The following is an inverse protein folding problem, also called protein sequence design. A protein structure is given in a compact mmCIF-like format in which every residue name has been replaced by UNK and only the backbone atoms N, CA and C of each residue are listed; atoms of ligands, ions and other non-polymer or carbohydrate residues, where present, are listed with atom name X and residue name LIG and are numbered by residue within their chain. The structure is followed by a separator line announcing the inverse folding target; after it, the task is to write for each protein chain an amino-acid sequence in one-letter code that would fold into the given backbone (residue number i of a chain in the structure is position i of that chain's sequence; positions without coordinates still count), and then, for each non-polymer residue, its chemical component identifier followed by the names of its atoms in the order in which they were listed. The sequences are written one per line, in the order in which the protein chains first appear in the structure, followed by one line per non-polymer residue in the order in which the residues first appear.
data_IF_675905638515
#
_entry.id   IF_675905638515
#
_cell.length_a   1.000
_cell.length_b   1.000
_cell.length_c   1.000
_cell.angle_alpha   90.00
_cell.angle_beta   90.00
_cell.angle_gamma   90.00
#
_symmetry.space_group_name_H-M   'P 1'
#
loop_
_entity.id
_entity.type
_entity.pdbx_description
1 polymer ?
#
# COMPACT_ATOMS: atom_id res chain seq x y z
N UNK A 1 -18.69 -33.48 36.30
CA UNK A 1 -18.35 -32.38 36.90
C UNK A 1 -19.13 -31.61 35.77
N UNK A 2 -20.33 -30.73 36.63
CA UNK A 2 -21.19 -29.77 35.62
C UNK A 2 -20.39 -28.71 35.25
N UNK A 3 -21.16 -28.24 33.44
CA UNK A 3 -20.75 -26.95 33.22
C UNK A 3 -20.87 -25.90 33.92
N UNK A 4 -20.13 -24.74 34.08
CA UNK A 4 -20.32 -23.50 34.70
C UNK A 4 -21.30 -23.01 33.66
N UNK A 5 -22.56 -22.32 34.73
CA UNK A 5 -23.37 -21.57 34.10
C UNK A 5 -22.48 -19.98 33.26
N UNK A 6 -22.97 -19.72 32.33
CA UNK A 6 -22.06 -18.49 31.64
C UNK A 6 -23.04 -17.34 32.14
N UNK A 7 -22.58 -16.37 32.78
CA UNK A 7 -22.67 -15.28 34.13
C UNK A 7 -22.45 -13.95 33.18
N UNK A 8 -21.54 -14.37 32.39
CA UNK A 8 -20.96 -13.12 31.34
C UNK A 8 -20.80 -13.20 30.08
N UNK A 9 -21.10 -12.32 29.23
CA UNK A 9 -20.67 -11.90 27.80
C UNK A 9 -19.37 -12.56 27.55
N UNK A 10 -18.36 -13.02 27.35
CA UNK A 10 -17.42 -13.12 26.99
C UNK A 10 -16.47 -11.84 26.30
N UNK A 11 -15.59 -11.42 27.14
CA UNK A 11 -14.53 -10.06 26.94
C UNK A 11 -14.28 -10.76 25.30
N UNK A 12 -15.11 -9.80 24.14
CA UNK A 12 -14.68 -10.08 23.08
C UNK A 12 -13.25 -9.22 22.44
N UNK A 13 -13.11 -8.09 23.14
CA UNK A 13 -12.02 -7.39 23.15
C UNK A 13 -10.50 -8.67 23.30
N UNK A 14 -9.67 -7.97 22.31
CA UNK A 14 -8.47 -8.51 22.15
C UNK A 14 -7.85 -7.78 23.81
N UNK A 15 -7.41 -8.81 24.29
CA UNK A 15 -6.53 -8.33 25.45
C UNK A 15 -5.08 -7.01 25.08
N UNK A 16 -4.79 -6.04 25.86
CA UNK A 16 -4.32 -5.11 25.17
C UNK A 16 -2.48 -5.43 24.89
N UNK A 17 -2.23 -6.67 25.58
CA UNK A 17 -1.18 -7.25 25.27
C UNK A 17 -1.18 -7.97 23.27
N UNK A 18 -2.38 -7.43 23.02
CA UNK A 18 -2.32 -8.25 21.44
C UNK A 18 -3.00 -6.91 20.63
N UNK A 19 -2.72 -5.91 21.21
CA UNK A 19 -2.70 -4.42 20.00
C UNK A 19 -1.20 -4.61 18.64
N UNK A 20 -1.89 -4.54 17.79
CA UNK A 20 -1.35 -4.29 16.69
C UNK A 20 -0.57 -2.79 16.83
N UNK A 21 0.47 -3.24 17.21
CA UNK A 21 1.56 -2.05 17.43
C UNK A 21 1.72 -1.53 15.82
N UNK A 22 0.86 -0.32 15.35
CA UNK A 22 1.25 0.10 14.55
C UNK A 22 2.50 0.65 13.85
N UNK A 23 2.75 -0.40 12.67
CA UNK A 23 4.02 -0.62 12.14
C UNK A 23 4.34 0.81 11.88
N UNK A 24 3.50 1.95 11.71
CA UNK A 24 4.12 3.16 11.31
C UNK A 24 4.29 4.02 12.76
N UNK A 25 5.93 4.07 12.41
CA UNK A 25 6.88 4.46 13.92
C UNK A 25 6.07 6.12 14.23
N UNK A 26 6.21 6.64 15.67
CA UNK A 26 5.50 7.21 15.78
C UNK A 26 6.47 8.75 15.33
N UNK A 27 6.26 9.71 14.79
CA UNK A 27 7.20 11.06 14.04
C UNK A 27 7.27 12.09 14.68
N UNK A 28 8.09 11.98 15.30
CA UNK A 28 8.05 13.55 16.02
C UNK A 28 8.00 14.67 15.35
N UNK A 29 6.45 15.24 14.77
CA UNK A 29 6.90 16.18 13.26
C UNK A 29 7.05 17.46 14.40
N UNK A 30 7.68 17.76 15.86
CA UNK A 30 8.30 18.82 15.90
C UNK A 30 9.72 18.83 15.45
N UNK A 31 10.02 18.31 14.86
CA UNK A 31 11.83 18.56 13.94
C UNK A 31 11.56 18.52 12.54
N UNK A 32 10.64 17.90 11.97
CA UNK A 32 10.40 17.64 10.75
C UNK A 32 11.07 19.35 9.67
N UNK A 33 12.22 19.20 9.08
CA UNK A 33 12.35 20.60 8.52
C UNK A 33 11.24 20.84 7.45
N UNK A 34 11.01 22.10 7.14
CA UNK A 34 9.68 22.15 6.50
C UNK A 34 10.39 22.22 4.94
N UNK A 35 9.76 21.32 4.09
CA UNK A 35 10.39 21.54 2.53
C UNK A 35 10.07 22.97 2.04
N UNK A 36 10.86 23.31 1.18
CA UNK A 36 10.74 24.69 0.43
C UNK A 36 9.20 24.50 -0.47
N UNK A 37 8.74 25.60 -0.96
CA UNK A 37 7.52 25.40 -1.92
C UNK A 37 7.88 24.23 -3.26
N UNK A 38 9.17 24.78 -3.38
CA UNK A 38 9.34 23.65 -4.67
C UNK A 38 9.48 22.51 -4.59
N UNK A 39 10.19 22.04 -3.05
CA UNK A 39 10.88 20.75 -2.63
C UNK A 39 9.06 19.86 -2.73
N UNK A 40 8.10 20.82 -2.36
CA UNK A 40 6.71 20.05 -2.00
C UNK A 40 6.26 19.91 -3.24
N UNK A 41 6.11 20.96 -4.09
CA UNK A 41 5.85 20.30 -5.88
C UNK A 41 6.33 19.51 -6.56
N UNK A 42 7.38 19.49 -5.99
CA UNK A 42 8.11 18.42 -6.92
C UNK A 42 7.81 16.73 -6.12
N UNK A 43 8.08 16.85 -4.76
CA UNK A 43 8.21 15.37 -4.23
C UNK A 43 6.42 14.77 -4.03
N UNK A 44 5.52 15.78 -4.28
CA UNK A 44 4.39 15.80 -4.13
C UNK A 44 3.75 15.46 -5.89
N UNK A 45 4.61 15.49 -6.52
CA UNK A 45 4.00 15.38 -8.19
C UNK A 45 3.04 16.19 -9.04
N UNK A 46 3.07 17.49 -7.90
CA UNK A 46 1.97 18.34 -8.37
C UNK A 46 1.29 18.46 -9.89
N UNK A 47 2.64 18.77 -10.87
CA UNK A 47 2.16 18.82 -12.01
C UNK A 47 1.70 17.65 -13.06
N UNK A 48 2.22 16.50 -12.32
CA UNK A 48 1.83 15.28 -12.99
C UNK A 48 0.40 14.98 -12.53
N UNK A 49 0.41 15.40 -10.97
CA UNK A 49 -1.57 14.84 -10.64
C UNK A 49 -2.41 15.82 -11.11
N UNK A 50 -2.19 17.30 -11.55
CA UNK A 50 -2.72 17.93 -12.36
C UNK A 50 -3.37 17.50 -13.63
N UNK A 51 -2.24 17.02 -14.35
CA UNK A 51 -2.00 16.43 -15.74
C UNK A 51 -2.79 15.64 -16.02
N UNK A 52 -3.17 14.44 -14.97
CA UNK A 52 -3.82 12.81 -14.93
C UNK A 52 -5.28 13.49 -14.76
N UNK A 53 -5.48 14.16 -13.35
CA UNK A 53 -6.91 14.74 -13.32
C UNK A 53 -7.61 15.29 -14.14
N UNK A 54 -7.03 16.20 -14.97
CA UNK A 54 -7.27 16.81 -16.54
C UNK A 54 -7.77 16.02 -17.09
N UNK A 55 -6.82 15.25 -17.58
CA UNK A 55 -7.25 13.69 -18.78
C UNK A 55 -7.80 12.76 -18.41
N UNK A 56 -8.03 12.72 -17.12
CA UNK A 56 -9.04 11.72 -16.26
C UNK A 56 -10.25 12.39 -16.39
N UNK A 57 -10.68 14.00 -16.20
CA UNK A 57 -11.67 14.81 -16.55
C UNK A 57 -12.73 14.65 -15.30
N UNK A 58 -11.64 14.15 -14.29
CA UNK A 58 -12.36 14.07 -12.87
C UNK A 58 -12.45 15.37 -11.98
N UNK A 59 -13.73 15.79 -11.04
CA UNK A 59 -14.12 17.23 -11.02
C UNK A 59 -14.27 16.80 -9.48
N UNK A 60 -14.29 15.51 -8.65
CA UNK A 60 -14.14 15.73 -7.48
C UNK A 60 -13.18 14.80 -6.79
N UNK A 61 -11.93 15.43 -6.30
CA UNK A 61 -10.83 14.86 -6.14
C UNK A 61 -10.44 14.37 -4.52
N UNK A 62 -10.33 13.14 -3.67
CA UNK A 62 -10.02 13.32 -2.81
C UNK A 62 -8.21 12.81 -2.66
N UNK A 63 -7.78 13.44 -1.44
CA UNK A 63 -6.24 14.04 -1.42
C UNK A 63 -6.45 13.16 0.01
N UNK A 64 -5.56 11.92 -0.10
CA UNK A 64 -5.38 11.08 0.96
C UNK A 64 -4.09 11.00 1.38
N UNK A 65 -3.63 11.88 2.54
CA UNK A 65 -1.94 11.91 2.99
C UNK A 65 -2.14 11.46 4.12
N UNK A 66 -0.31 9.66 4.65
CA UNK A 66 -0.27 9.56 5.41
C UNK A 66 0.17 10.69 6.68
N UNK A 67 0.02 10.40 8.03
CA UNK A 67 -0.30 11.21 8.91
C UNK A 67 0.86 12.23 9.02
N UNK A 68 2.29 11.81 8.95
CA UNK A 68 3.54 12.55 9.00
C UNK A 68 3.55 13.80 8.01
N UNK A 69 2.88 13.42 6.67
CA UNK A 69 2.74 14.24 5.32
C UNK A 69 1.62 15.39 6.00
N UNK A 70 0.43 15.29 6.49
CA UNK A 70 -0.68 15.92 6.46
C UNK A 70 -0.67 17.47 6.73
N UNK A 71 0.90 17.70 7.68
CA UNK A 71 1.38 18.79 7.55
C UNK A 71 1.64 20.03 6.14
N UNK A 72 1.34 19.11 5.46
CA UNK A 72 1.84 19.99 4.21
C UNK A 72 0.35 19.99 3.06
N UNK A 73 -0.84 19.07 3.69
CA UNK A 73 -1.95 18.91 3.30
C UNK A 73 -2.40 19.98 2.12
N UNK A 74 -2.34 21.38 2.89
CA UNK A 74 -2.90 22.42 2.82
C UNK A 74 -2.04 23.48 1.35
N UNK A 75 -0.81 23.41 1.61
CA UNK A 75 0.17 23.94 0.63
C UNK A 75 -0.16 22.92 -0.74
N UNK A 76 -0.30 21.42 -0.64
CA UNK A 76 -0.37 21.11 -2.06
C UNK A 76 -1.75 21.65 -2.55
N UNK A 77 -2.84 21.62 -1.62
CA UNK A 77 -3.86 21.79 -1.89
C UNK A 77 -3.98 22.68 -2.83
N UNK A 78 -3.33 24.20 -2.30
CA UNK A 78 -2.77 25.37 -2.93
C UNK A 78 -2.64 25.00 -4.47
N UNK A 79 -1.43 24.48 -4.31
CA UNK A 79 -0.74 24.23 -5.46
C UNK A 79 -1.27 23.90 -6.78
N UNK A 80 -2.25 22.51 -6.32
CA UNK A 80 -3.11 21.82 -7.14
C UNK A 80 -4.29 22.91 -7.64
N UNK A 81 -4.56 23.25 -7.03
CA UNK A 81 -5.86 24.48 -6.89
C UNK A 81 -5.22 25.53 -8.12
N UNK A 82 -3.87 26.32 -7.85
CA UNK A 82 -3.20 26.63 -8.83
C UNK A 82 -3.16 26.54 -10.68
N UNK A 83 -2.48 25.27 -10.04
CA UNK A 83 -2.46 24.60 -11.19
C UNK A 83 -3.28 23.94 -11.99
N UNK A 84 -4.59 23.35 -11.59
CA UNK A 84 -5.61 23.82 -12.27
C UNK A 84 -6.23 24.88 -13.28
N UNK A 85 -6.09 25.89 -12.23
CA UNK A 85 -6.51 27.33 -13.02
C UNK A 85 -5.64 27.95 -14.17
N UNK A 86 -4.45 27.31 -13.70
CA UNK A 86 -3.62 27.50 -15.03
C UNK A 86 -3.37 26.66 -16.72
N UNK A 87 -4.41 25.43 -15.71
CA UNK A 87 -4.31 25.02 -17.40
C UNK A 87 -5.88 25.12 -18.13
N UNK A 88 -6.58 25.31 -17.41
CA UNK A 88 -8.19 26.25 -18.09
C UNK A 88 -7.32 27.61 -18.54
N UNK A 89 -6.68 28.85 -18.04
CA UNK A 89 -6.23 29.94 -18.96
C UNK A 89 -5.81 29.64 -19.92
N UNK A 90 -5.06 28.49 -20.30
CA UNK A 90 -4.11 28.25 -21.35
C UNK A 90 -4.91 27.39 -22.77
N UNK A 91 -6.60 26.57 -22.16
CA UNK A 91 -6.78 25.98 -22.51
C UNK A 91 -7.86 27.28 -23.26
N UNK A 92 -8.34 28.45 -22.55
CA UNK A 92 -8.93 29.91 -23.08
C UNK A 92 -8.49 30.03 -24.16
N UNK A 93 -7.31 30.56 -23.86
CA UNK A 93 -6.38 31.24 -24.97
C UNK A 93 -5.81 30.46 -25.56
N UNK A 94 -5.53 29.53 -26.32
CA UNK A 94 -6.05 28.62 -27.19
C UNK A 94 -7.05 28.62 -28.20
N UNK A 95 -8.34 28.31 -27.46
CA UNK A 95 -9.48 28.06 -28.35
C UNK A 95 -9.93 29.73 -28.61
N UNK A 96 -9.62 31.08 -28.07
CA UNK A 96 -9.21 32.52 -28.59
C UNK A 96 -8.40 32.71 -29.83
N UNK A 97 -7.27 32.34 -30.19
CA UNK A 97 -6.28 32.19 -31.17
C UNK A 97 -6.71 31.43 -32.43
N UNK A 98 -7.93 29.93 -32.08
CA UNK A 98 -7.76 29.24 -33.30
C UNK A 98 -9.27 29.80 -33.95
N UNK A 99 -10.17 30.65 -33.32
CA UNK A 99 -11.19 30.96 -33.64
C UNK A 99 -11.15 32.38 -33.75
N UNK A 100 -10.62 32.78 -34.59
CA UNK A 100 -10.70 35.15 -34.59
C UNK A 100 -12.34 35.08 -35.09
N UNK A 101 -13.21 34.73 -34.51
CA UNK A 101 -14.76 35.69 -34.62
C UNK A 101 -15.20 35.22 -33.34
N UNK A 102 -15.64 36.72 -32.34
CA UNK A 102 -16.00 36.97 -31.06
C UNK A 102 -17.38 36.14 -31.57
N UNK A 103 -17.67 34.71 -31.07
CA UNK A 103 -18.58 34.60 -30.62
C UNK A 103 -19.02 34.36 -29.34
N UNK A 104 -20.18 35.97 -28.86
CA UNK A 104 -20.53 35.41 -27.45
C UNK A 104 -21.11 34.15 -27.28
N UNK A 105 -19.96 33.26 -26.95
CA UNK A 105 -20.50 31.55 -26.77
C UNK A 105 -20.85 31.94 -24.84
N UNK A 106 -22.27 31.47 -24.38
CA UNK A 106 -22.74 31.56 -22.95
C UNK A 106 -21.79 30.94 -22.30
N UNK A 107 -20.83 31.36 -21.39
CA UNK A 107 -20.68 30.50 -20.40
C UNK A 107 -21.27 29.32 -19.79
N UNK A 108 -21.29 28.27 -20.56
CA UNK A 108 -21.46 27.36 -20.14
C UNK A 108 -20.11 27.25 -18.83
N UNK A 109 -20.88 27.19 -17.36
CA UNK A 109 -19.65 27.17 -15.86
C UNK A 109 -19.11 25.67 -15.83
N UNK A 110 -18.21 24.92 -16.69
CA UNK A 110 -17.38 23.80 -16.46
C UNK A 110 -17.57 23.88 -15.12
N UNK A 111 -18.06 22.33 -14.55
CA UNK A 111 -17.62 22.68 -12.88
C UNK A 111 -16.00 22.27 -12.79
N UNK A 112 -16.49 23.10 -11.58
CA UNK A 112 -14.81 23.54 -11.07
C UNK A 112 -14.16 22.27 -10.30
N UNK A 113 -12.94 21.65 -10.59
CA UNK A 113 -11.97 20.91 -9.83
C UNK A 113 -12.31 21.34 -8.29
N UNK A 114 -13.11 20.07 -7.83
CA UNK A 114 -13.19 20.15 -6.06
C UNK A 114 -12.01 19.56 -5.58
N UNK A 115 -11.28 19.99 -4.37
CA UNK A 115 -10.18 18.96 -3.73
C UNK A 115 -10.88 18.90 -2.51
N UNK A 116 -10.58 17.67 -1.84
CA UNK A 116 -11.22 16.87 -0.12
C UNK A 116 -10.07 16.68 0.07
N UNK A 117 -9.85 17.19 1.39
CA UNK A 117 -8.19 16.54 2.05
C UNK A 117 -9.28 15.44 2.92
N UNK A 118 -8.77 13.81 2.58
CA UNK A 118 -8.93 12.95 3.77
C UNK A 118 -8.12 12.80 5.18
N UNK A 119 -9.13 13.35 6.14
CA UNK A 119 -8.46 13.42 7.55
C UNK A 119 -8.38 12.24 8.15
N UNK A 120 -8.87 10.85 7.70
CA UNK A 120 -8.79 10.04 8.49
C UNK A 120 -8.08 8.51 7.22
N UNK A 121 -7.36 8.37 8.20
CA UNK A 121 -6.73 6.76 7.65
C UNK A 121 -6.78 5.72 8.78
N UNK A 122 -7.87 5.02 8.40
CA UNK A 122 -8.82 4.22 9.51
C UNK A 122 -7.98 2.47 9.18
N UNK A 123 -7.06 2.83 8.46
CA UNK A 123 -6.81 0.85 8.03
C UNK A 123 -4.97 1.27 7.86
N UNK A 124 -4.38 2.38 8.35
CA UNK A 124 -3.16 2.57 8.06
C UNK A 124 -2.70 3.09 6.63
N UNK A 125 -1.39 4.14 7.23
CA UNK A 125 -1.04 4.82 5.74
C UNK A 125 -0.78 4.36 4.56
N UNK A 126 -0.75 2.99 4.02
CA UNK A 126 -0.03 2.73 3.33
C UNK A 126 -1.55 1.85 1.96
N UNK A 127 -3.01 1.81 2.66
CA UNK A 127 -4.02 1.66 1.77
C UNK A 127 -5.04 2.61 1.46
N UNK A 128 -5.14 2.66 0.53
CA UNK A 128 -6.17 3.85 -0.26
C UNK A 128 -7.76 3.58 0.65
N UNK A 129 -8.34 4.38 0.61
CA UNK A 129 -10.09 5.15 1.60
C UNK A 129 -10.14 4.82 0.96
N UNK A 130 -11.34 4.10 0.13
CA UNK A 130 -12.46 4.34 -1.21
C UNK A 130 -13.66 4.97 -0.16
N UNK A 131 -14.07 4.46 0.91
CA UNK A 131 -15.57 4.85 1.91
C UNK A 131 -15.06 5.98 2.18
N UNK A 132 -13.60 6.75 2.54
CA UNK A 132 -13.88 8.23 2.97
C UNK A 132 -13.64 8.96 1.73
N UNK A 133 -13.28 8.69 0.66
CA UNK A 133 -13.56 9.30 -0.66
C UNK A 133 -15.26 9.10 -0.81
N UNK A 134 -15.77 8.42 -0.74
CA UNK A 134 -17.26 8.26 -1.31
C UNK A 134 -18.36 8.66 -0.39
N UNK A 135 -17.78 9.42 0.69
CA UNK A 135 -18.33 10.72 1.40
C UNK A 135 -18.26 11.76 1.15
N UNK A 136 -17.64 12.32 0.14
CA UNK A 136 -17.19 13.57 -0.58
C UNK A 136 -17.89 12.98 -2.05
N UNK A 137 -18.08 12.35 -2.29
CA UNK A 137 -18.44 11.93 -3.93
C UNK A 137 -17.28 11.91 -4.75
N UNK A 138 -16.11 11.34 -4.07
CA UNK A 138 -14.88 11.89 -5.08
C UNK A 138 -15.30 10.83 -6.67
N UNK A 139 -14.58 11.14 -7.53
CA UNK A 139 -14.40 10.69 -8.90
C UNK A 139 -12.77 9.95 -8.51
N UNK A 140 -11.93 10.65 -8.45
CA UNK A 140 -10.85 10.36 -8.07
C UNK A 140 -10.06 10.10 -6.58
N UNK A 141 -9.11 9.15 -6.63
CA UNK A 141 -8.25 9.43 -5.15
C UNK A 141 -6.95 9.94 -5.07
N UNK A 142 -6.25 10.49 -4.90
CA UNK A 142 -4.37 10.86 -5.01
C UNK A 142 -4.51 10.47 -3.26
N UNK A 143 -3.45 8.92 -3.69
CA UNK A 143 -2.64 8.88 -2.35
C UNK A 143 -1.34 8.78 -2.52
N UNK A 144 -1.14 9.65 -1.57
CA UNK A 144 0.54 10.04 -1.36
C UNK A 144 1.13 9.12 -0.49
N UNK A 145 2.52 8.82 -0.53
CA UNK A 145 3.44 8.20 0.21
C UNK A 145 3.27 7.12 -0.22
N UNK A 146 3.64 5.80 1.12
CA UNK A 146 3.88 4.35 0.54
C UNK A 146 2.77 3.88 0.27
N UNK A 147 2.74 3.02 -0.48
CA UNK A 147 1.39 2.15 -0.62
C UNK A 147 1.74 0.74 -0.80
N UNK A 148 0.49 0.11 0.27
CA UNK A 148 0.42 -1.63 -0.18
C UNK A 148 0.00 -1.65 -1.75
N UNK A 149 -0.50 -1.39 -2.47
CA UNK A 149 -1.03 -1.11 -3.84
C UNK A 149 -1.62 -2.30 -3.63
N UNK A 150 -2.87 -2.89 -2.65
CA UNK A 150 -4.12 -3.00 -2.67
C UNK A 150 -4.86 -2.99 -4.00
N UNK A 151 -5.47 -3.92 -4.29
CA UNK A 151 -6.53 -3.74 -5.41
C UNK A 151 -8.03 -2.86 -4.60
N UNK A 152 -7.72 -1.92 -5.68
CA UNK A 152 -9.21 -1.02 -5.56
C UNK A 152 -10.77 -0.96 -6.24
N UNK A 153 -11.66 -0.90 -5.98
CA UNK A 153 -12.50 -1.35 -6.87
C UNK A 153 -13.78 -0.48 -6.91
N UNK A 154 -13.53 0.69 -6.47
CA UNK A 154 -14.25 1.57 -6.47
C UNK A 154 -14.30 2.88 -7.45
N UNK A 155 -13.20 3.76 -6.95
CA UNK A 155 -12.36 4.72 -7.50
C UNK A 155 -11.00 4.48 -8.43
N UNK A 156 -10.92 5.04 -9.47
CA UNK A 156 -9.64 5.33 -10.09
C UNK A 156 -8.52 5.98 -9.05
N UNK A 157 -7.89 5.39 -8.82
CA UNK A 157 -6.28 6.47 -8.16
C UNK A 157 -4.75 6.88 -8.74
N UNK A 158 -5.24 7.75 -8.36
CA UNK A 158 -3.71 8.18 -8.61
C UNK A 158 -2.77 8.10 -7.46
N UNK A 159 -1.24 7.29 -7.67
CA UNK A 159 -0.52 7.25 -6.49
C UNK A 159 0.40 8.04 -6.92
N UNK A 160 0.97 8.60 -6.04
CA UNK A 160 2.23 9.47 -5.83
C UNK A 160 3.19 9.17 -4.54
N UNK A 161 3.73 8.62 -5.21
CA UNK A 161 4.60 7.50 -4.22
C UNK A 161 5.71 8.68 -3.18
N UNK A 162 6.55 9.69 -3.32
CA UNK A 162 6.85 10.59 -2.53
C UNK A 162 8.19 10.30 -2.55
N UNK A 163 8.83 9.89 -3.70
CA UNK A 163 10.07 9.78 -4.10
C UNK A 163 11.06 9.90 -2.88
N UNK A 164 11.82 8.78 -2.35
CA UNK A 164 13.23 8.90 -1.67
C UNK A 164 14.33 9.40 -2.19
N UNK A 165 15.25 10.56 -1.67
CA UNK A 165 16.50 10.04 -2.33
C UNK A 165 17.23 9.00 -1.55
N UNK A 166 18.08 8.33 -2.13
CA UNK A 166 19.11 6.93 -1.74
C UNK A 166 20.54 7.17 -2.60
N UNK A 167 21.58 7.46 -2.09
CA UNK A 167 22.95 7.11 -2.01
C UNK A 167 23.09 5.83 -2.91
N UNK A 168 23.22 5.66 -4.37
CA UNK A 168 23.67 4.28 -4.96
C UNK A 168 25.21 3.51 -4.80
N UNK A 169 25.99 4.75 -3.95
CA UNK A 169 27.50 4.04 -3.90
C UNK A 169 27.58 3.87 -2.51
N UNK A 170 26.57 3.85 -1.34
CA UNK A 170 26.46 3.20 -0.17
C UNK A 170 25.74 1.88 -0.52
N UNK A 171 24.69 1.92 -1.36
CA UNK A 171 24.21 0.93 -1.76
C UNK A 171 24.83 -0.55 -2.61
N UNK A 172 25.69 0.06 -3.71
CA UNK A 172 26.74 -0.84 -3.95
C UNK A 172 27.79 -1.00 -3.36
N UNK A 173 28.31 -0.35 -2.47
CA UNK A 173 29.82 -0.99 -1.57
C UNK A 173 28.40 -2.17 -0.42
N UNK A 174 27.40 -1.52 -0.29
CA UNK A 174 26.55 -2.48 0.98
C UNK A 174 26.73 -4.02 0.15
N UNK A 175 25.73 -3.88 -1.53
CA UNK A 175 25.45 -5.02 -1.77
C UNK A 175 26.83 -5.62 -2.46
N UNK A 176 27.87 -5.33 -2.65
CA UNK A 176 29.27 -5.66 -2.82
C UNK A 176 29.93 -6.74 -1.59
N UNK A 177 29.51 -6.37 -0.72
CA UNK A 177 30.02 -6.77 0.70
C UNK A 177 29.43 -7.74 1.14
N UNK A 178 28.07 -8.09 0.77
CA UNK A 178 26.80 -9.01 0.83
C UNK A 178 27.31 -9.86 -0.51
N UNK A 179 27.21 -9.95 -1.34
CA UNK A 179 27.18 -10.87 -2.47
C UNK A 179 28.75 -10.79 -3.22
N UNK A 180 29.82 -11.06 -2.44
CA UNK A 180 30.75 -11.30 -3.43
C UNK A 180 30.93 -12.39 -4.35
N UNK A 181 30.54 -12.91 -4.60
CA UNK A 181 30.47 -14.30 -5.92
C UNK A 181 29.35 -13.42 -6.80
N UNK A 182 29.50 -13.06 -8.04
CA UNK A 182 29.14 -12.04 -9.00
C UNK A 182 28.16 -13.32 -9.75
N UNK A 183 27.97 -14.73 -10.09
CA UNK A 183 27.22 -15.53 -10.34
C UNK A 183 25.77 -15.75 -9.52
N UNK A 184 25.83 -15.46 -8.33
CA UNK A 184 24.61 -15.27 -7.37
C UNK A 184 23.40 -14.90 -8.35
N UNK A 185 22.15 -15.71 -8.25
CA UNK A 185 21.35 -15.09 -8.43
C UNK A 185 20.36 -14.11 -7.77
N UNK A 186 20.18 -12.89 -7.70
CA UNK A 186 19.65 -11.90 -6.78
C UNK A 186 18.63 -11.00 -7.65
N UNK A 187 17.72 -11.16 -6.97
CA UNK A 187 16.41 -10.12 -7.19
C UNK A 187 16.64 -8.79 -6.12
N UNK A 188 16.85 -7.66 -6.87
CA UNK A 188 16.27 -6.27 -6.52
C UNK A 188 15.41 -5.48 -6.21
N UNK A 189 14.53 -6.17 -5.25
CA UNK A 189 13.18 -4.91 -4.76
C UNK A 189 13.68 -3.96 -3.50
N UNK A 190 12.66 -3.03 -3.81
CA UNK A 190 12.89 -1.81 -3.20
C UNK A 190 11.33 -1.84 -2.33
N UNK A 191 10.82 -1.32 -1.11
CA UNK A 191 9.72 -0.33 -0.67
C UNK A 191 9.63 0.65 -2.14
N UNK A 192 8.06 0.97 -1.77
CA UNK A 192 7.79 1.67 -2.71
C UNK A 192 8.09 3.00 -3.18
N UNK A 193 8.59 4.05 -2.07
CA UNK A 193 9.47 5.71 -2.40
C UNK A 193 11.05 5.42 -3.05
N UNK A 194 11.66 3.97 -2.74
CA UNK A 194 12.71 3.36 -3.55
C UNK A 194 13.11 3.09 -4.95
N UNK A 195 11.92 2.61 -5.28
CA UNK A 195 11.61 1.97 -6.33
C UNK A 195 12.26 2.11 -7.45
N UNK A 196 12.52 3.64 -7.75
CA UNK A 196 12.64 4.18 -8.91
C UNK A 196 14.34 4.17 -9.10
N UNK A 197 14.73 4.13 -8.05
CA UNK A 197 16.28 3.57 -7.90
C UNK A 197 17.01 2.02 -8.47
N UNK A 198 16.20 0.93 -8.89
CA UNK A 198 16.07 -0.43 -8.71
C UNK A 198 16.87 -0.37 -10.52
N UNK A 199 16.69 0.76 -11.47
CA UNK A 199 16.93 0.66 -12.87
C UNK A 199 18.68 0.95 -12.71
N UNK A 200 18.84 1.78 -11.81
CA UNK A 200 20.11 2.74 -12.44
C UNK A 200 21.11 1.63 -11.02
N UNK A 201 20.91 1.28 -10.05
CA UNK A 201 21.26 0.42 -9.40
C UNK A 201 21.60 -0.95 -9.89
N UNK A 202 21.14 -1.50 -10.76
CA UNK A 202 20.89 -2.74 -11.57
C UNK A 202 22.20 -2.61 -13.15
N UNK A 203 21.88 -1.34 -13.38
CA UNK A 203 23.27 -1.18 -14.39
C UNK A 203 24.44 -0.87 -13.99
N UNK A 204 24.28 -0.28 -12.94
CA UNK A 204 25.86 -0.13 -12.21
C UNK A 204 26.54 -1.56 -11.56
N UNK A 205 25.55 -2.20 -10.85
CA UNK A 205 26.68 -3.90 -10.85
C UNK A 205 26.51 -4.72 -11.80
N UNK A 206 25.62 -4.15 -13.24
CA UNK A 206 26.01 -5.39 -13.90
C UNK A 206 27.14 -4.67 -14.49
N UNK A 207 27.74 -3.31 -14.57
CA UNK A 207 28.70 -3.09 -14.90
C UNK A 207 29.84 -3.15 -13.83
N UNK A 208 30.04 -3.65 -12.85
CA UNK A 208 30.52 -4.06 -11.86
C UNK A 208 30.61 -5.91 -12.31
N UNK A 209 30.47 -6.71 -13.48
CA UNK A 209 30.24 -8.10 -13.48
C UNK A 209 29.16 -8.63 -12.63
N UNK A 210 28.23 -8.07 -12.33
CA UNK A 210 26.49 -9.11 -11.75
C UNK A 210 25.94 -9.76 -12.71
N UNK A 211 25.92 -11.25 -13.38
CA UNK A 211 25.21 -11.25 -14.45
C UNK A 211 24.12 -11.87 -14.08
N UNK A 212 23.60 -12.22 -13.08
CA UNK A 212 22.21 -12.79 -12.80
C UNK A 212 21.92 -12.23 -12.06
N UNK A 213 21.10 -10.77 -11.64
CA UNK A 213 20.48 -9.57 -11.48
C UNK A 213 19.36 -9.34 -11.99
N UNK A 214 18.03 -9.46 -11.78
CA UNK A 214 16.32 -9.56 -11.75
C UNK A 214 16.45 -7.87 -10.94
N UNK A 215 16.17 -6.91 -12.01
CA UNK A 215 15.25 -6.17 -11.10
C UNK A 215 13.95 -5.95 -11.55
N UNK A 216 12.82 -5.76 -10.30
CA UNK A 216 11.67 -6.09 -9.86
C UNK A 216 11.38 -4.40 -10.51
N UNK A 217 9.64 -4.44 -11.15
CA UNK A 217 9.39 -3.37 -11.68
C UNK A 217 7.79 -3.02 -10.80
N UNK A 218 7.44 -2.31 -10.28
CA UNK A 218 6.03 -2.28 -9.50
C UNK A 218 4.93 -2.81 -10.80
N UNK A 219 3.97 -3.23 -10.31
CA UNK A 219 2.55 -4.00 -11.00
C UNK A 219 1.59 -3.77 -10.25
N UNK A 220 0.32 -3.66 -10.44
CA UNK A 220 -0.73 -3.95 -9.50
C UNK A 220 -1.30 -5.41 -9.84
N UNK A 221 -0.55 -6.60 -8.88
CA UNK A 221 -0.67 -7.45 -9.02
C UNK A 221 -0.73 -7.90 -7.85
N UNK A 222 -1.42 -8.29 -7.16
CA UNK A 222 -1.17 -8.58 -5.58
C UNK A 222 -1.17 -10.12 -5.36
N UNK A 223 -1.33 -10.99 -6.41
CA UNK A 223 -1.23 -12.41 -6.58
C UNK A 223 -0.20 -13.05 -7.54
N UNK A 224 0.82 -11.97 -7.49
CA UNK A 224 2.15 -12.07 -8.40
C UNK A 224 3.22 -12.79 -7.15
N UNK A 225 3.91 -13.73 -7.12
CA UNK A 225 4.76 -14.52 -6.39
C UNK A 225 5.77 -13.57 -6.11
N UNK A 226 5.97 -12.56 -6.29
CA UNK A 226 6.32 -11.21 -5.54
C UNK A 226 5.42 -9.75 -5.73
N UNK A 227 4.51 -10.03 -4.72
CA UNK A 227 3.18 -8.96 -4.55
C UNK A 227 3.61 -7.86 -5.23
N UNK A 228 2.67 -7.17 -6.08
CA UNK A 228 3.33 -5.60 -6.93
C UNK A 228 4.06 -6.06 -6.95
N UNK A 229 5.17 -6.63 -7.88
CA UNK A 229 6.05 -6.41 -8.34
C UNK A 229 6.18 -7.59 -9.68
N UNK A 230 7.18 -7.34 -10.69
CA UNK A 230 7.37 -8.15 -11.98
C UNK A 230 8.21 -9.06 -10.98
N UNK A 231 8.44 -10.82 -11.98
CA UNK A 231 9.24 -11.84 -11.52
C UNK A 231 9.97 -12.02 -12.85
N UNK A 232 11.31 -13.12 -11.63
CA UNK A 232 11.53 -13.72 -13.77
C UNK A 232 10.82 -14.68 -14.35
N UNK A 233 11.04 -14.14 -15.66
CA UNK A 233 9.80 -15.10 -16.64
C UNK A 233 9.64 -16.78 -16.55
N UNK A 234 11.05 -17.58 -15.91
CA UNK A 234 11.03 -18.55 -15.63
C UNK A 234 9.85 -19.08 -14.40
N UNK A 235 9.51 -17.95 -13.40
CA UNK A 235 9.12 -17.83 -12.66
C UNK A 235 7.59 -17.91 -12.77
N UNK A 236 7.16 -17.79 -14.25
CA UNK A 236 5.70 -17.79 -14.58
C UNK A 236 5.59 -19.34 -14.71
N UNK A 237 6.46 -20.09 -14.49
CA UNK A 237 6.36 -21.52 -15.06
C UNK A 237 6.20 -22.77 -14.18
N UNK A 238 7.11 -22.07 -12.68
CA UNK A 238 6.69 -22.77 -11.79
C UNK A 238 7.40 -21.61 -10.55
N UNK A 239 6.63 -21.46 -9.93
CA UNK A 239 6.82 -20.40 -8.81
C UNK A 239 7.84 -20.99 -7.65
N UNK A 240 8.46 -22.62 -7.45
CA UNK A 240 9.06 -23.17 -7.03
C UNK A 240 10.98 -22.42 -7.30
N UNK A 241 10.63 -21.75 -8.25
CA UNK A 241 12.21 -21.35 -9.02
C UNK A 241 12.44 -20.10 -8.13
N UNK A 242 11.42 -19.34 -7.44
CA UNK A 242 12.38 -18.38 -6.77
C UNK A 242 12.73 -18.44 -5.94
N UNK A 243 13.13 -20.12 -5.30
CA UNK A 243 13.93 -20.05 -4.18
C UNK A 243 15.05 -20.11 -4.09
N UNK A 244 15.21 -20.59 -5.87
CA UNK A 244 17.05 -20.16 -6.40
C UNK A 244 17.57 -18.90 -6.14
N UNK A 245 16.29 -17.95 -6.44
CA UNK A 245 17.06 -16.33 -6.11
C UNK A 245 17.22 -16.22 -4.78
N UNK A 246 18.40 -14.76 -4.08
CA UNK A 246 18.36 -14.15 -2.79
C UNK A 246 17.67 -12.66 -3.30
N UNK A 247 17.10 -12.46 -1.99
CA UNK A 247 16.92 -10.96 -2.23
C UNK A 247 17.33 -10.04 -1.76
N UNK A 248 17.51 -8.93 -2.40
CA UNK A 248 17.86 -7.90 -1.92
C UNK A 248 17.20 -6.70 -1.96
N UNK A 249 16.16 -6.37 -0.80
CA UNK A 249 15.53 -5.37 -0.72
C UNK A 249 15.93 -4.35 0.01
N UNK A 250 16.03 -2.88 -0.52
CA UNK A 250 15.53 -1.86 -0.12
C UNK A 250 14.84 -1.38 0.99
N UNK A 251 14.85 -0.45 1.98
CA UNK A 251 14.41 -0.16 3.28
C UNK A 251 13.58 -1.53 3.49
N UNK A 252 12.91 -1.44 4.96
CA UNK A 252 12.25 -2.71 5.37
C UNK A 252 10.85 -2.66 5.30
N UNK A 253 10.56 -4.08 4.47
CA UNK A 253 9.72 -4.09 4.38
C UNK A 253 8.41 -4.35 5.51
N UNK A 254 6.74 -4.27 5.20
CA UNK A 254 6.06 -4.80 6.33
C UNK A 254 6.01 -5.89 6.42
N UNK A 255 5.69 -6.64 7.55
CA UNK A 255 5.60 -7.64 8.12
C UNK A 255 5.27 -8.93 7.72
N UNK A 256 4.08 -8.31 6.89
CA UNK A 256 3.44 -9.34 6.31
C UNK A 256 4.03 -9.69 4.87
N UNK A 257 4.41 -8.48 4.32
CA UNK A 257 5.35 -8.89 3.06
C UNK A 257 6.70 -9.71 3.52
N UNK A 258 7.10 -9.33 4.35
CA UNK A 258 8.08 -10.23 4.86
C UNK A 258 8.30 -11.40 5.32
N UNK A 259 7.38 -11.94 5.56
CA UNK A 259 6.39 -13.00 5.99
C UNK A 259 5.70 -14.06 4.83
N UNK A 260 5.49 -13.67 3.61
CA UNK A 260 5.43 -14.08 2.17
C UNK A 260 6.35 -14.09 1.68
N UNK A 261 6.96 -13.09 1.52
CA UNK A 261 8.84 -13.07 0.63
C UNK A 261 9.44 -14.50 1.26
N UNK A 262 9.76 -14.47 2.73
CA UNK A 262 10.47 -15.79 3.05
C UNK A 262 10.45 -17.18 3.23
N UNK A 263 8.97 -17.10 2.50
CA UNK A 263 8.64 -17.98 1.77
C UNK A 263 8.87 -18.51 0.92
N UNK A 264 9.49 -17.50 0.03
CA UNK A 264 9.34 -18.20 -1.80
C UNK A 264 10.55 -17.74 -2.20
N UNK A 265 11.45 -17.24 -1.24
CA UNK A 265 12.95 -16.95 -1.90
C UNK A 265 13.95 -17.55 -1.13
N UNK A 266 15.59 -17.80 -1.38
CA UNK A 266 16.10 -18.77 -0.56
C UNK A 266 16.55 -17.52 0.55
N UNK A 267 16.96 -16.53 0.81
CA UNK A 267 17.28 -15.43 1.65
C UNK A 267 16.90 -14.04 1.72
N UNK A 268 17.00 -13.65 2.33
CA UNK A 268 16.51 -12.09 2.30
C UNK A 268 17.77 -11.13 3.20
N UNK A 269 18.49 -10.34 2.50
CA UNK A 269 19.09 -9.28 2.72
C UNK A 269 18.43 -7.74 2.53
N UNK A 270 18.21 -6.97 3.89
CA UNK A 270 17.19 -5.91 4.35
C UNK A 270 18.61 -4.65 4.11
N UNK A 271 18.77 -4.01 2.84
CA UNK A 271 19.45 -2.51 3.01
C UNK A 271 18.43 -1.40 4.45
N UNK A 272 18.98 -1.07 5.49
CA UNK A 272 18.44 -0.17 6.00
C UNK A 272 18.64 1.71 5.36
N UNK A 273 17.24 1.98 5.34
CA UNK A 273 17.13 3.40 4.57
C UNK A 273 16.94 4.36 5.89
N UNK A 274 16.20 3.85 7.22
CA UNK A 274 15.75 4.75 8.24
C UNK A 274 17.27 4.77 8.89
N UNK A 275 17.57 5.93 9.24
CA UNK A 275 18.07 6.28 10.64
C UNK A 275 17.54 5.67 11.56
N UNK A 276 17.77 4.53 12.52
CA UNK A 276 17.37 4.27 13.22
C UNK A 276 17.62 5.53 14.13
N UNK A 277 16.74 5.99 15.22
CA UNK A 277 17.04 7.17 16.24
C UNK A 277 18.07 6.81 17.44
N UNK A 278 18.41 5.46 17.31
CA UNK A 278 19.14 4.72 18.22
C UNK A 278 20.93 5.61 18.13
N UNK A 279 21.14 5.63 16.71
CA UNK A 279 22.41 6.04 16.53
C UNK A 279 22.54 7.21 15.67
N UNK A 280 22.15 8.65 16.68
CA UNK A 280 23.14 9.21 17.22
C UNK A 280 24.89 8.75 17.10
N UNK A 281 25.01 10.04 15.90
CA UNK A 281 26.81 10.09 16.35
C UNK A 281 27.12 9.23 14.85
N UNK A 282 27.37 10.07 13.75
CA UNK A 282 28.52 10.25 12.84
C UNK A 282 29.14 8.86 12.68
N UNK A 283 28.87 7.80 12.20
CA UNK A 283 29.50 6.36 11.47
C UNK A 283 30.05 6.79 10.01
N UNK A 284 31.42 7.00 10.22
CA UNK A 284 32.07 7.25 8.29
C UNK A 284 31.82 5.80 7.88
N UNK A 285 30.98 4.80 8.28
CA UNK A 285 30.87 3.48 7.49
C UNK A 285 29.79 3.51 6.83
N UNK A 286 29.53 2.83 5.71
CA UNK A 286 28.15 2.76 5.35
C UNK A 286 27.39 1.64 5.49
N UNK A 287 26.08 2.07 5.65
CA UNK A 287 24.90 1.08 5.37
C UNK A 287 25.31 -0.50 5.59
N UNK A 288 25.44 -1.45 6.24
CA UNK A 288 25.29 -2.68 6.36
C UNK A 288 24.47 -3.49 5.29
N UNK A 289 23.82 -4.30 4.85
CA UNK A 289 22.92 -5.28 4.30
C UNK A 289 22.60 -6.38 5.09
N UNK A 290 21.61 -6.62 5.74
CA UNK A 290 21.39 -7.28 7.27
C UNK A 290 20.61 -8.75 6.56
N UNK A 291 21.30 -10.06 7.33
CA UNK A 291 20.79 -11.27 6.50
C UNK A 291 19.31 -11.29 7.69
N UNK A 292 18.18 -11.34 7.19
CA UNK A 292 16.83 -11.19 7.80
C UNK A 292 16.39 -12.49 7.61
N UNK A 293 16.18 -12.95 9.61
CA UNK A 293 15.61 -14.25 10.09
C UNK A 293 14.30 -14.02 10.25
N UNK A 294 12.89 -14.12 9.34
CA UNK A 294 11.56 -14.35 9.78
C UNK A 294 11.23 -15.56 11.46
N UNK A 295 12.06 -16.82 11.72
CA UNK A 295 12.12 -17.89 12.17
C UNK A 295 11.17 -17.12 13.84
N UNK A 296 11.79 -16.12 14.28
CA UNK A 296 11.33 -15.76 15.47
C UNK A 296 9.60 -15.35 15.28
N UNK A 297 10.07 -14.74 14.26
CA UNK A 297 7.83 -14.36 13.78
C UNK A 297 7.08 -15.53 13.37
N UNK A 298 7.29 -16.78 12.86
CA UNK A 298 6.88 -17.72 12.46
C UNK A 298 6.90 -18.38 13.98
N UNK A 299 7.50 -18.93 14.49
CA UNK A 299 7.60 -19.71 15.90
C UNK A 299 6.57 -18.79 16.65
N UNK A 300 5.97 -17.27 17.06
CA UNK A 300 5.40 -16.98 17.53
C UNK A 300 3.72 -17.26 16.85
N UNK A 301 3.75 -17.00 15.52
CA UNK A 301 2.80 -16.96 15.22
C UNK A 301 1.87 -18.71 14.78
N UNK A 302 3.10 -19.67 14.99
CA UNK A 302 2.67 -21.61 15.17
C UNK A 302 2.40 -22.00 17.22
N UNK A 303 3.12 -20.98 17.93
CA UNK A 303 2.49 -20.74 19.39
C UNK A 303 0.68 -20.13 19.23
N UNK A 304 0.81 -19.13 18.34
CA UNK A 304 -0.68 -18.45 18.48
C UNK A 304 -1.67 -19.76 17.63
N UNK A 305 -1.15 -20.40 17.04
CA UNK A 305 -1.98 -21.08 16.18
C UNK A 305 -2.12 -22.13 16.80
N UNK A 306 -1.50 -22.88 17.36
CA UNK A 306 -1.56 -23.92 18.22
C UNK A 306 -2.75 -23.52 19.72
N UNK A 307 -2.74 -22.57 20.41
CA UNK A 307 -3.75 -21.82 21.29
C UNK A 307 -4.54 -22.12 20.32
N UNK A 308 -5.28 -21.74 19.19
CA UNK A 308 -6.13 -21.34 18.62
C UNK A 308 -7.31 -23.04 18.50
N UNK A 309 -6.39 -24.23 18.48
CA UNK A 309 -6.72 -25.40 18.81
C UNK A 309 -7.48 -25.71 19.70
N UNK A 310 -7.62 -25.30 20.90
CA UNK A 310 -8.35 -25.19 22.13
C UNK A 310 -9.64 -24.19 22.43
N UNK A 311 -9.51 -23.36 21.42
CA UNK A 311 -10.55 -22.79 21.28
C UNK A 311 -11.90 -22.79 20.79
N UNK A 312 -13.55 -22.51 21.56
CA UNK A 312 -14.25 -22.99 21.24
C UNK A 312 -15.11 -21.91 20.73
N UNK A 313 -14.75 -20.94 20.12
CA UNK A 313 -15.62 -19.88 19.58
C UNK A 313 -14.87 -18.68 18.81
N UNK A 314 -14.59 -18.61 17.53
CA UNK A 314 -13.57 -18.18 16.77
C UNK A 314 -14.71 -16.63 16.49
N UNK A 315 -14.39 -15.55 16.55
CA UNK A 315 -15.09 -14.03 16.19
C UNK A 315 -14.04 -14.10 14.72
N UNK A 316 -15.21 -13.79 13.81
CA UNK A 316 -14.01 -13.62 12.48
C UNK A 316 -14.02 -11.88 12.02
N UNK A 317 -13.46 -11.21 12.24
CA UNK A 317 -13.24 -9.97 12.25
C UNK A 317 -13.23 -9.65 10.56
N UNK A 318 -14.38 -9.14 10.00
CA UNK A 318 -14.82 -8.78 8.66
C UNK A 318 -14.13 -6.89 8.40
N UNK A 319 -13.21 -6.85 7.28
CA UNK A 319 -13.02 -5.28 7.09
C UNK A 319 -13.97 -5.18 5.90
N UNK A 320 -15.08 -3.97 5.48
CA UNK A 320 -15.78 -3.77 4.08
C UNK A 320 -15.01 -2.98 3.58
N UNK A 321 -14.11 -2.87 3.27
CA UNK A 321 -12.94 -1.59 2.40
C UNK A 321 -12.72 -2.75 1.28
N UNK A 322 -12.90 -2.06 0.02
CA UNK A 322 -12.63 -2.95 -1.15
C UNK A 322 -12.83 -4.21 -1.42
N UNK A 323 -14.34 -4.36 -1.76
CA UNK A 323 -14.40 -5.54 -1.79
C UNK A 323 -14.95 -5.62 -3.33
N UNK A 324 -13.87 -5.97 -4.28
CA UNK A 324 -14.55 -6.50 -5.48
C UNK A 324 -15.67 -7.60 -5.43
N UNK A 325 -16.39 -7.00 -6.26
CA UNK A 325 -17.51 -8.24 -6.29
C UNK A 325 -16.79 -9.18 -7.24
N UNK A 326 -16.52 -10.68 -6.61
CA UNK A 326 -15.81 -11.51 -7.41
C UNK A 326 -17.07 -11.33 -8.73
N UNK A 327 -16.28 -12.00 -9.91
CA UNK A 327 -16.86 -12.03 -11.17
C UNK A 327 -17.80 -13.76 -11.01
N UNK A 328 -19.25 -13.68 -11.15
CA UNK A 328 -19.31 -15.02 -10.87
C UNK A 328 -18.92 -15.82 -12.81
N UNK A 329 -17.88 -16.59 -12.04
CA UNK A 329 -17.61 -17.30 -13.24
C UNK A 329 -18.45 -18.19 -13.33
N UNK A 330 -19.02 -18.08 -14.75
CA UNK A 330 -19.55 -19.00 -15.53
C UNK A 330 -18.54 -19.80 -16.09
N UNK A 331 -18.46 -20.89 -15.23
CA UNK A 331 -18.44 -23.24 -15.92
C UNK A 331 -18.05 -23.49 -14.20
N UNK A 332 -18.93 -24.54 -14.54
CA UNK A 332 -19.27 -25.64 -13.16
C UNK A 332 -18.02 -26.68 -13.44
N UNK A 333 -17.56 -26.27 -11.98
CA UNK A 333 -17.26 -27.64 -10.91
C UNK A 333 -16.99 -26.75 -9.90
N UNK A 334 -18.26 -27.09 -8.61
CA UNK A 334 -17.99 -26.86 -7.74
C UNK A 334 -17.76 -27.95 -6.45
N UNK A 335 -16.57 -28.01 -6.53
CA UNK A 335 -16.37 -29.16 -4.84
C UNK A 335 -15.60 -28.55 -3.99
N UNK A 336 -15.98 -27.96 -2.73
CA UNK A 336 -15.58 -28.01 -1.47
C UNK A 336 -15.04 -26.43 -0.80
N UNK A 337 -15.31 -25.29 -1.84
CA UNK A 337 -14.85 -24.46 -0.57
C UNK A 337 -16.00 -23.06 -0.48
N UNK A 338 -17.28 -23.43 -1.13
CA UNK A 338 -18.48 -22.11 -1.68
C UNK A 338 -19.49 -23.00 -0.53
N UNK A 339 -19.79 -24.27 0.07
CA UNK A 339 -21.17 -24.36 1.06
C UNK A 339 -21.47 -23.69 2.59
N UNK A 340 -20.19 -22.19 2.91
CA UNK A 340 -20.78 -22.20 4.37
C UNK A 340 -21.06 -20.37 3.30
N UNK A 341 -21.90 -20.43 2.88
CA UNK A 341 -22.58 -18.54 2.83
C UNK A 341 -24.15 -18.43 2.63
N UNK A 342 -25.11 -18.73 3.42
CA UNK A 342 -26.67 -18.42 3.60
C UNK A 342 -27.31 -19.26 3.67
N UNK A 343 -28.19 -19.94 4.27
CA UNK A 343 -29.57 -20.13 5.07
C UNK A 343 -29.90 -19.64 6.05
N UNK A 344 -30.61 -18.25 5.72
CA UNK A 344 -31.12 -17.64 6.80
C UNK A 344 -32.83 -18.12 7.30
N UNK A 345 -32.70 -19.63 8.02
CA UNK A 345 -34.06 -19.45 8.06
C UNK A 345 -34.45 -18.48 9.18
N UNK A 346 -35.46 -17.25 8.58
CA UNK A 346 -36.58 -16.81 9.78
C UNK A 346 -37.09 -17.23 10.43
N UNK A 347 -36.99 -17.33 11.62
CA UNK A 347 -37.77 -17.85 12.65
C UNK A 347 -38.80 -16.84 13.06
N UNK A 348 -40.40 -16.86 12.43
CA UNK A 348 -40.86 -16.14 12.93
C UNK A 348 -41.32 -16.70 14.75
N UNK A 349 -41.59 -15.88 15.22
CA UNK A 349 -42.28 -16.27 16.67
C UNK A 349 -43.75 -16.18 16.49
N UNK A 350 -44.35 -17.30 16.54
CA UNK A 350 -45.43 -17.65 16.71
C UNK A 350 -46.03 -17.82 18.11
N UNK A 351 -46.67 -17.05 18.67
CA UNK A 351 -47.66 -16.67 19.91
C UNK A 351 -47.97 -17.70 20.25
N UNK A 352 -48.48 -18.65 21.15
CA UNK A 352 -49.78 -19.50 21.42
C UNK A 352 -49.41 -19.50 22.87
N UNK A 353 -50.70 -18.94 23.11
CA UNK A 353 -51.84 -18.89 24.24
C UNK A 353 -51.99 -20.12 24.99
N UNK A 354 -51.44 -20.93 25.88
CA UNK A 354 -52.19 -22.12 26.31
C UNK A 354 -53.52 -20.93 27.33
N UNK A 355 -54.38 -21.87 27.13
CA UNK A 355 -55.79 -21.30 27.65
C UNK A 355 -55.52 -23.01 28.85
N UNK A 356 -56.10 -22.34 29.80
CA UNK A 356 -56.16 -23.33 31.28
C UNK A 356 -57.57 -23.88 30.73
N UNK A 357 -57.98 -25.21 30.43
CA UNK A 357 -58.76 -25.63 31.85
C UNK A 357 -58.57 -27.19 31.96
N UNK A 358 -59.10 -27.71 33.36
CA UNK A 358 -59.04 -28.57 34.03
C UNK A 358 -57.96 -29.17 34.70
#
# INVERSE_FOLDING_TARGET
MAAPELGQAPVLSTPETHMFEDPTLPVDVSKLARLSDEQVYATYEVERTVREVCNGQWKRIALQFPDHMLVDAPRVYEMLGRGFQNVRKKQKIESENENGTAKETQQKNDPKEELFILADTSYGACCVDEVAAEHVDADVVVHYGRSCLSPTARLPVIYVFTERPLSLDNVLASFKDTFKNTGQKVILMADIPYCTHIPALAKRLADEGYMNIFSTSVIHNPSSPLPNRTVPSQVNESMEKLNEYQLFHISDPPTALLLTLSSRVSSIYIYPTTETPSSSISSATPPKALLTSTTRTLRRRYALLTSLTTCPIFGILINTLSWPTLPRSADGSSSDAGRAAWSTRAATSGSRSSRRSN
#
